data_IF_592118238630
#
_entry.id   IF_592118238630
#
_cell.length_a   1.000
_cell.length_b   1.000
_cell.length_c   1.000
_cell.angle_alpha   90.00
_cell.angle_beta   90.00
_cell.angle_gamma   90.00
#
_symmetry.space_group_name_H-M   'P 1'
#
loop_
_entity.id
_entity.type
_entity.pdbx_description
1 polymer ?
#
# COMPACT_ATOMS: atom_id res chain seq x y z
N UNK A 1 -24.56 1.09 14.60
CA UNK A 1 -24.51 2.41 14.98
C UNK A 1 -22.43 2.37 14.19
N UNK A 2 -21.71 1.41 14.47
CA UNK A 2 -20.77 1.57 14.12
C UNK A 2 -19.90 1.60 12.74
N UNK A 3 -20.82 1.00 11.70
CA UNK A 3 -20.50 1.68 10.66
C UNK A 3 -20.88 2.82 10.02
N UNK A 4 -22.42 3.29 10.69
CA UNK A 4 -22.86 4.57 10.41
C UNK A 4 -21.54 5.80 11.11
N UNK A 5 -20.86 5.38 12.38
CA UNK A 5 -20.03 6.26 12.79
C UNK A 5 -18.74 6.11 11.57
N UNK A 6 -18.11 4.87 11.61
CA UNK A 6 -17.20 5.37 10.84
C UNK A 6 -17.31 6.06 9.02
N UNK A 7 -18.94 5.41 8.56
CA UNK A 7 -19.00 5.90 6.96
C UNK A 7 -18.52 7.82 7.44
N UNK A 8 -19.66 8.29 8.85
CA UNK A 8 -19.23 9.39 9.15
C UNK A 8 -17.93 10.23 9.08
N UNK A 9 -16.77 8.82 9.90
CA UNK A 9 -15.57 10.03 9.98
C UNK A 9 -14.69 9.74 8.41
N UNK A 10 -14.74 8.52 8.03
CA UNK A 10 -14.20 8.42 6.82
C UNK A 10 -14.35 9.40 5.74
N UNK A 11 -15.48 9.22 5.21
CA UNK A 11 -16.26 9.99 4.62
C UNK A 11 -15.52 11.67 4.05
N UNK A 12 -15.93 12.41 5.21
CA UNK A 12 -15.18 13.99 5.25
C UNK A 12 -13.77 13.28 4.97
N UNK A 13 -13.36 13.36 5.69
CA UNK A 13 -11.30 12.50 5.49
C UNK A 13 -11.29 12.43 4.83
N UNK A 14 -11.96 11.99 4.03
CA UNK A 14 -11.71 11.50 2.05
C UNK A 14 -11.60 12.69 1.19
N UNK A 15 -12.81 13.39 1.51
CA UNK A 15 -13.04 14.82 0.63
C UNK A 15 -12.29 15.82 1.11
N UNK A 16 -11.80 15.79 2.58
CA UNK A 16 -10.78 17.03 2.88
C UNK A 16 -9.02 16.52 1.99
N UNK A 17 -8.91 15.22 1.95
CA UNK A 17 -8.00 14.45 1.31
C UNK A 17 -8.06 15.09 -0.01
N UNK A 18 -8.93 14.78 -0.92
CA UNK A 18 -9.33 15.25 -2.59
C UNK A 18 -9.02 16.44 -2.18
N UNK A 19 -9.74 18.05 -1.64
CA UNK A 19 -9.62 18.83 -1.48
C UNK A 19 -8.00 19.79 -1.38
N UNK A 20 -7.50 18.78 -0.30
CA UNK A 20 -6.36 19.39 0.09
C UNK A 20 -5.31 18.61 -1.80
N UNK A 21 -5.51 17.37 -2.23
CA UNK A 21 -4.59 16.73 -3.06
C UNK A 21 -5.30 17.45 -4.66
N UNK A 22 -6.38 18.49 -4.60
CA UNK A 22 -6.61 19.41 -6.10
C UNK A 22 -5.81 20.70 -5.26
N UNK A 23 -6.12 21.46 -4.22
CA UNK A 23 -5.14 22.16 -3.97
C UNK A 23 -3.91 22.39 -4.42
N UNK A 24 -3.53 21.32 -3.75
CA UNK A 24 -1.72 21.62 -3.91
C UNK A 24 -0.95 20.66 -5.30
N UNK A 25 -2.16 20.11 -6.32
CA UNK A 25 -1.56 19.26 -7.65
C UNK A 25 -1.08 20.65 -8.65
N UNK A 26 -2.18 21.72 -8.59
CA UNK A 26 -1.56 22.41 -9.50
C UNK A 26 -0.51 23.86 -8.90
N UNK A 27 -0.24 23.80 -7.48
CA UNK A 27 0.41 24.83 -6.67
C UNK A 27 2.20 24.22 -6.64
N UNK A 28 2.17 22.76 -6.97
CA UNK A 28 3.26 22.07 -6.61
C UNK A 28 3.46 21.07 -7.68
N UNK A 29 3.83 21.74 -9.10
CA UNK A 29 3.56 20.83 -9.93
C UNK A 29 5.11 20.41 -9.81
N UNK A 30 5.89 20.40 -9.39
CA UNK A 30 7.46 19.55 -9.35
C UNK A 30 7.05 18.43 -8.45
N UNK A 31 6.16 18.43 -7.20
CA UNK A 31 6.47 17.07 -6.92
C UNK A 31 5.60 16.39 -7.10
N UNK A 32 4.17 16.88 -8.23
CA UNK A 32 3.35 15.59 -8.26
C UNK A 32 3.29 15.41 -9.90
N UNK A 33 3.92 15.93 -10.36
CA UNK A 33 4.33 15.83 -11.80
C UNK A 33 5.99 16.30 -12.41
N UNK A 34 6.80 15.20 -11.79
CA UNK A 34 8.20 15.52 -11.86
C UNK A 34 8.67 15.06 -13.33
N UNK A 35 8.13 14.01 -13.79
CA UNK A 35 8.13 13.61 -15.50
C UNK A 35 7.11 13.83 -16.19
N UNK A 36 6.64 14.47 -16.70
CA UNK A 36 5.07 14.29 -17.58
C UNK A 36 5.44 13.48 -18.57
N UNK A 37 5.95 11.74 -17.98
CA UNK A 37 5.58 10.59 -19.00
C UNK A 37 4.24 10.52 -19.91
N UNK A 38 3.28 10.82 -19.23
CA UNK A 38 2.25 10.35 -19.61
C UNK A 38 1.29 11.62 -20.98
N UNK A 39 2.36 12.68 -20.86
CA UNK A 39 1.63 14.09 -22.05
C UNK A 39 0.65 14.90 -21.94
N UNK A 40 0.33 14.45 -20.25
CA UNK A 40 -0.91 15.27 -19.94
C UNK A 40 -0.82 16.59 -20.46
N UNK A 41 -2.02 17.19 -21.27
CA UNK A 41 -2.04 18.65 -21.74
C UNK A 41 -1.98 19.62 -20.41
N UNK A 42 -1.23 20.63 -20.18
CA UNK A 42 -0.95 21.51 -19.30
C UNK A 42 -2.64 22.22 -18.95
N UNK A 43 -3.57 22.62 -20.04
CA UNK A 43 -4.69 23.25 -20.32
C UNK A 43 -5.24 22.45 -19.21
N UNK A 44 -5.27 21.11 -19.22
CA UNK A 44 -6.53 20.00 -18.58
C UNK A 44 -5.82 20.60 -16.92
N UNK A 45 -4.74 20.09 -16.66
CA UNK A 45 -3.69 20.48 -15.25
C UNK A 45 -4.42 21.20 -14.15
N UNK A 46 -4.95 22.03 -14.73
CA UNK A 46 -5.56 23.27 -13.73
C UNK A 46 -7.47 23.38 -13.48
N UNK A 47 -7.77 22.08 -14.26
CA UNK A 47 -9.40 21.82 -14.08
C UNK A 47 -9.73 20.94 -13.30
N UNK A 48 -10.70 21.24 -11.88
CA UNK A 48 -10.38 20.54 -11.16
C UNK A 48 -11.08 19.11 -11.84
N UNK A 49 -10.93 18.21 -10.63
CA UNK A 49 -10.81 16.43 -11.27
C UNK A 49 -10.97 16.28 -13.01
N UNK A 50 -10.43 17.17 -13.29
CA UNK A 50 -10.11 16.56 -14.89
C UNK A 50 -9.06 15.82 -15.23
N UNK A 51 -8.08 15.43 -14.30
CA UNK A 51 -7.66 14.06 -14.32
C UNK A 51 -8.28 12.34 -14.49
N UNK A 52 -9.76 12.76 -13.76
CA UNK A 52 -10.50 11.42 -13.78
C UNK A 52 -10.80 11.35 -14.95
N UNK A 53 -11.38 11.50 -15.88
CA UNK A 53 -12.08 11.14 -17.37
C UNK A 53 -10.74 10.56 -18.01
N UNK A 54 -9.73 11.51 -18.14
CA UNK A 54 -8.43 11.56 -18.80
C UNK A 54 -7.58 10.06 -18.45
N UNK A 55 -7.80 9.93 -16.90
CA UNK A 55 -7.16 8.29 -16.19
C UNK A 55 -8.13 7.51 -16.76
N UNK A 56 -9.22 6.89 -17.04
CA UNK A 56 -10.12 6.52 -17.53
C UNK A 56 -10.32 6.13 -19.08
N UNK A 57 -10.01 6.95 -20.07
CA UNK A 57 -9.90 7.26 -21.48
C UNK A 57 -7.92 6.70 -21.56
N UNK A 58 -7.29 6.60 -20.81
CA UNK A 58 -5.59 6.07 -20.92
C UNK A 58 -5.92 4.47 -21.25
N UNK A 59 -5.08 4.36 -22.62
CA UNK A 59 -5.12 2.72 -22.73
C UNK A 59 -3.96 2.17 -22.64
N UNK A 60 -4.54 0.50 -22.50
CA UNK A 60 -3.17 0.16 -21.46
C UNK A 60 -1.87 0.03 -22.41
N UNK A 61 -1.93 -0.45 -22.97
CA UNK A 61 -0.68 -0.17 -24.28
C UNK A 61 -0.07 1.20 -24.20
N UNK A 62 -0.29 2.15 -23.84
CA UNK A 62 0.05 3.73 -23.75
C UNK A 62 0.95 3.06 -22.50
N UNK A 63 0.08 2.26 -21.08
CA UNK A 63 0.80 2.67 -19.86
C UNK A 63 2.05 1.92 -19.89
N UNK A 64 1.58 0.44 -20.93
CA UNK A 64 3.03 -0.21 -20.80
C UNK A 64 3.95 0.43 -21.41
N UNK A 65 4.08 1.24 -22.39
CA UNK A 65 5.23 1.99 -23.33
C UNK A 65 6.01 2.81 -22.62
N UNK A 66 4.96 3.50 -21.42
CA UNK A 66 5.40 4.65 -20.71
C UNK A 66 6.19 3.96 -19.17
N UNK A 67 5.05 3.46 -18.62
CA UNK A 67 5.20 3.20 -17.52
C UNK A 67 5.89 2.10 -16.86
N UNK A 68 6.01 0.98 -18.00
CA UNK A 68 6.71 -0.15 -18.03
C UNK A 68 5.77 -1.61 -17.79
N UNK A 69 6.15 -2.64 -17.49
CA UNK A 69 5.41 -4.08 -17.99
C UNK A 69 5.02 -3.85 -16.27
N UNK A 70 5.67 -3.44 -15.15
CA UNK A 70 5.15 -3.74 -13.86
C UNK A 70 4.24 -2.30 -13.70
N UNK A 71 4.01 -1.39 -13.83
CA UNK A 71 3.11 -0.74 -13.66
C UNK A 71 1.37 -0.84 -14.41
N UNK A 72 1.79 -2.19 -15.10
CA UNK A 72 0.79 -2.74 -16.49
C UNK A 72 0.29 -3.52 -15.71
N UNK A 73 1.00 -4.43 -15.16
CA UNK A 73 0.30 -5.26 -14.32
C UNK A 73 -0.37 -5.13 -13.43
N UNK A 74 0.12 -4.06 -12.08
CA UNK A 74 -0.43 -3.53 -11.36
C UNK A 74 -1.90 -2.92 -11.64
N UNK A 75 -2.08 -2.19 -12.54
CA UNK A 75 -3.17 -1.50 -13.28
C UNK A 75 -4.33 -2.85 -13.67
N UNK A 76 -4.07 -3.83 -14.04
CA UNK A 76 -4.25 -4.59 -14.78
C UNK A 76 -4.97 -5.51 -13.88
N UNK A 77 -4.10 -6.33 -12.83
CA UNK A 77 -4.62 -6.43 -11.21
C UNK A 77 -5.82 -5.55 -10.42
N UNK A 78 -5.53 -4.32 -10.67
CA UNK A 78 -6.35 -3.74 -9.89
C UNK A 78 -7.90 -3.66 -10.57
N UNK A 79 -8.03 -3.80 -11.86
CA UNK A 79 -8.93 -4.03 -12.94
C UNK A 79 -9.83 -5.56 -12.55
N UNK A 80 -8.98 -6.82 -12.66
CA UNK A 80 -9.54 -7.75 -12.57
C UNK A 80 -9.93 -7.19 -10.83
N UNK A 81 -10.01 -7.30 -9.90
CA UNK A 81 -9.86 -6.61 -8.60
C UNK A 81 -10.92 -5.87 -8.50
N UNK A 82 -11.74 -4.82 -9.41
CA UNK A 82 -12.72 -4.33 -9.65
C UNK A 82 -13.97 -5.70 -10.02
N UNK A 83 -13.37 -6.14 -10.81
CA UNK A 83 -14.66 -7.43 -11.89
C UNK A 83 -14.92 -8.14 -10.04
N UNK A 84 -13.82 -9.29 -9.73
CA UNK A 84 -14.05 -9.51 -8.56
C UNK A 84 -15.21 -9.26 -7.78
N UNK A 85 -14.90 -7.69 -6.83
CA UNK A 85 -15.34 -7.09 -6.46
C UNK A 85 -16.99 -6.94 -6.38
N UNK A 86 -17.11 -6.33 -7.68
CA UNK A 86 -18.75 -6.56 -8.42
C UNK A 86 -19.23 -7.62 -8.23
N UNK A 87 -18.34 -8.76 -8.65
CA UNK A 87 -19.22 -10.23 -8.77
C UNK A 87 -19.74 -10.45 -7.34
N UNK A 88 -18.51 -10.71 -5.85
CA UNK A 88 -19.07 -10.30 -4.71
C UNK A 88 -20.28 -9.92 -4.28
N UNK A 89 -20.47 -8.48 -4.81
CA UNK A 89 -21.30 -7.87 -4.51
C UNK A 89 -23.05 -8.20 -4.89
N UNK A 90 -22.55 -8.52 -6.04
CA UNK A 90 -24.25 -9.17 -7.42
C UNK A 90 -24.28 -10.38 -6.03
N UNK A 91 -23.47 -11.22 -5.89
CA UNK A 91 -23.47 -12.61 -5.25
C UNK A 91 -24.13 -12.11 -3.38
N UNK A 92 -23.93 -11.23 -2.97
CA UNK A 92 -24.15 -11.21 -1.58
C UNK A 92 -26.15 -10.48 -1.79
N UNK A 93 -26.11 -9.59 -3.10
CA UNK A 93 -27.27 -9.53 -3.16
C UNK A 93 -28.51 -9.92 -3.53
N UNK A 94 -27.91 -11.42 -4.44
CA UNK A 94 -28.59 -12.64 -4.59
C UNK A 94 -28.74 -13.57 -3.27
N UNK A 95 -28.30 -13.76 -2.06
CA UNK A 95 -27.83 -14.19 -0.76
C UNK A 95 -28.75 -13.56 0.14
N UNK A 96 -28.96 -12.16 -0.19
CA UNK A 96 -29.66 -11.41 1.17
C UNK A 96 -31.25 -11.86 1.29
N UNK A 97 -31.59 -11.64 0.02
CA UNK A 97 -33.36 -12.42 0.30
C UNK A 97 -33.58 -13.82 0.78
N UNK A 98 -32.45 -14.58 0.49
CA UNK A 98 -32.52 -16.08 1.12
C UNK A 98 -32.42 -15.77 2.39
N UNK A 99 -31.22 -15.29 2.85
CA UNK A 99 -30.94 -14.86 4.59
C UNK A 99 -32.38 -13.91 5.28
N UNK A 100 -33.12 -13.34 4.43
CA UNK A 100 -34.06 -12.45 4.74
C UNK A 100 -35.19 -13.16 5.24
N UNK A 101 -35.66 -14.12 4.36
CA UNK A 101 -36.81 -14.98 3.87
C UNK A 101 -36.87 -16.19 4.97
N UNK A 102 -35.07 -16.16 5.38
CA UNK A 102 -34.76 -17.87 6.51
C UNK A 102 -35.62 -17.03 8.18
N UNK A 103 -34.70 -15.64 8.21
CA UNK A 103 -35.33 -14.98 9.45
C UNK A 103 -37.14 -14.76 9.87
N UNK A 104 -37.51 -14.66 8.33
CA UNK A 104 -39.15 -14.30 8.99
C UNK A 104 -39.56 -15.78 9.27
N UNK A 105 -39.15 -17.44 8.37
CA UNK A 105 -39.72 -18.44 8.77
C UNK A 105 -39.41 -19.05 10.42
N UNK A 106 -38.02 -18.99 10.39
CA UNK A 106 -37.79 -19.16 11.99
C UNK A 106 -38.57 -18.61 12.85
N UNK A 107 -38.94 -17.36 12.91
CA UNK A 107 -39.50 -16.33 13.70
C UNK A 107 -41.48 -16.79 13.94
N UNK A 108 -41.56 -17.74 12.57
CA UNK A 108 -43.23 -17.80 12.35
C UNK A 108 -43.00 -19.15 13.23
N UNK A 109 -41.75 -20.45 13.07
CA UNK A 109 -41.93 -21.51 14.13
C UNK A 109 -41.96 -21.48 15.08
N UNK A 110 -41.09 -20.43 15.52
CA UNK A 110 -40.86 -20.57 17.18
C UNK A 110 -42.06 -19.83 17.81
N UNK A 111 -42.76 -19.38 17.25
CA UNK A 111 -44.30 -18.46 17.54
C UNK A 111 -45.39 -20.17 17.54
N UNK A 112 -45.07 -20.78 16.34
CA UNK A 112 -46.26 -21.82 16.69
C UNK A 112 -46.01 -23.16 17.90
N UNK A 113 -44.68 -23.39 17.87
CA UNK A 113 -44.08 -24.18 18.69
C UNK A 113 -44.25 -23.48 20.04
N UNK A 114 -44.20 -22.42 20.68
CA UNK A 114 -44.77 -21.81 21.66
C UNK A 114 -46.13 -22.24 22.16
N UNK A 115 -47.26 -22.04 20.76
CA UNK A 115 -48.42 -22.04 20.88
C UNK A 115 -48.70 -23.52 21.08
N UNK A 116 -48.42 -24.49 20.69
CA UNK A 116 -48.35 -25.95 20.80
C UNK A 116 -47.85 -26.08 22.55
N UNK A 117 -46.79 -25.89 23.10
CA UNK A 117 -46.33 -26.24 24.39
C UNK A 117 -47.84 -25.21 25.62
N UNK A 118 -48.41 -24.27 25.07
CA UNK A 118 -49.25 -23.74 25.89
C UNK A 118 -50.95 -24.55 25.59
N UNK A 119 -50.91 -25.19 24.54
CA UNK A 119 -52.35 -25.90 23.95
C UNK A 119 -51.53 -27.39 25.03
N UNK A 120 -50.78 -27.54 24.90
CA UNK A 120 -50.16 -28.65 26.24
C UNK A 120 -50.71 -28.74 27.90
N UNK A 121 -50.19 -27.67 28.28
CA UNK A 121 -50.65 -26.68 30.27
C UNK A 121 -51.87 -27.04 30.21
N UNK A 122 -52.61 -27.02 29.15
CA UNK A 122 -54.46 -27.24 29.52
C UNK A 122 -55.18 -28.30 29.33
N UNK A 123 -56.00 -28.69 30.18
CA UNK A 123 -56.19 -30.48 30.37
C UNK A 123 -57.65 -30.09 29.51
N UNK A 124 -57.53 -30.96 27.77
CA UNK A 124 -58.58 -31.17 27.49
C UNK A 124 -59.98 -31.86 28.13
N UNK A 125 -60.92 -30.67 28.84
CA UNK A 125 -62.49 -31.08 28.80
C UNK A 125 -63.21 -31.29 28.18
N UNK A 126 -63.76 -31.67 28.06
CA UNK A 126 -65.04 -31.67 26.91
C UNK A 126 -66.05 -31.43 27.52
N UNK A 127 -66.35 -30.41 27.34
CA UNK A 127 -67.86 -29.78 27.38
C UNK A 127 -68.13 -28.27 26.88
N UNK A 128 -68.82 -28.14 26.12
CA UNK A 128 -69.67 -26.88 25.36
C UNK A 128 -69.10 -25.89 24.79
N UNK A 129 -68.81 -25.70 23.67
CA UNK A 129 -67.60 -25.10 22.57
C UNK A 129 -67.46 -23.84 22.74
N UNK A 130 -68.43 -23.26 23.81
CA UNK A 130 -68.19 -21.50 23.74
C UNK A 130 -67.45 -21.33 24.96
N UNK A 131 -67.40 -21.75 26.04
CA UNK A 131 -66.77 -21.71 27.58
C UNK A 131 -65.70 -21.97 27.05
N UNK A 132 -65.40 -23.41 26.67
CA UNK A 132 -63.69 -23.26 26.89
C UNK A 132 -62.94 -22.73 25.78
N UNK A 133 -63.25 -22.42 25.46
CA UNK A 133 -63.07 -20.91 24.14
C UNK A 133 -62.90 -19.93 24.81
N UNK A 134 -63.51 -19.28 25.37
CA UNK A 134 -63.46 -18.34 26.56
C UNK A 134 -62.32 -18.10 27.22
N UNK A 135 -62.59 -19.73 28.09
CA UNK A 135 -61.20 -19.84 28.69
C UNK A 135 -59.83 -20.04 28.50
N UNK A 136 -59.65 -20.39 27.56
CA UNK A 136 -58.26 -20.29 26.66
C UNK A 136 -57.85 -19.45 25.91
N UNK A 137 -58.84 -18.17 25.36
CA UNK A 137 -58.45 -16.70 25.41
C UNK A 137 -58.37 -16.12 26.58
N UNK A 138 -59.04 -16.42 27.57
CA UNK A 138 -58.62 -15.86 29.28
C UNK A 138 -57.36 -15.99 29.72
N UNK A 139 -56.87 -17.26 29.66
CA UNK A 139 -56.02 -17.74 30.19
C UNK A 139 -54.79 -17.70 28.95
N UNK A 140 -54.60 -17.32 28.25
CA UNK A 140 -53.51 -16.79 27.32
C UNK A 140 -53.30 -15.21 27.19
N UNK A 141 -55.16 -14.56 27.62
CA UNK A 141 -54.71 -12.66 28.31
C UNK A 141 -54.00 -13.00 29.64
N UNK A 142 -54.00 -13.67 30.06
CA UNK A 142 -53.77 -13.79 31.91
C UNK A 142 -52.09 -14.47 31.85
N UNK A 143 -51.38 -15.39 30.78
CA UNK A 143 -50.08 -15.57 30.59
C UNK A 143 -49.50 -14.73 30.39
N UNK A 144 -49.95 -13.79 29.67
CA UNK A 144 -49.23 -12.92 28.98
C UNK A 144 -49.09 -11.60 29.60
N UNK A 145 -49.73 -11.64 31.05
CA UNK A 145 -49.61 -10.82 31.98
C UNK A 145 -48.74 -10.99 33.07
N UNK A 146 -48.65 -12.81 33.11
CA UNK A 146 -47.67 -13.17 34.53
C UNK A 146 -46.39 -13.48 33.96
N UNK A 147 -46.61 -13.75 32.39
CA UNK A 147 -44.94 -13.82 32.00
C UNK A 147 -44.12 -12.35 31.66
N UNK A 148 -44.66 -10.67 32.18
CA UNK A 148 -44.11 -10.05 32.32
C UNK A 148 -44.17 -9.52 34.07
N UNK A 149 -44.46 -10.03 34.66
CA UNK A 149 -44.07 -9.78 36.14
C UNK A 149 -43.16 -10.78 37.06
N UNK A 150 -42.64 -11.93 36.10
CA UNK A 150 -41.72 -12.50 37.40
C UNK A 150 -40.00 -12.75 36.09
N UNK A 151 -40.02 -11.43 35.67
CA UNK A 151 -38.76 -11.38 35.80
C UNK A 151 -37.77 -10.73 37.17
N UNK A 152 -37.67 -11.33 37.82
CA UNK A 152 -37.19 -11.11 39.08
C UNK A 152 -35.72 -11.37 39.16
N UNK A 153 -34.57 -10.91 38.83
CA UNK A 153 -32.97 -11.33 39.14
C UNK A 153 -32.26 -12.48 37.66
N UNK A 154 -32.20 -11.84 36.69
CA UNK A 154 -30.60 -11.97 36.33
C UNK A 154 -30.29 -10.41 35.84
N UNK A 155 -29.12 -9.67 36.13
CA UNK A 155 -28.83 -8.75 35.92
C UNK A 155 -28.33 -8.38 34.28
N UNK A 156 -28.22 -7.36 33.91
CA UNK A 156 -27.60 -7.00 32.30
C UNK A 156 -28.50 -7.55 30.96
N UNK A 157 -29.82 -6.39 31.14
CA UNK A 157 -30.74 -5.94 30.00
C UNK A 157 -30.67 -4.73 29.93
N UNK A 158 -30.49 -3.95 29.25
CA UNK A 158 -30.89 -2.89 28.91
C UNK A 158 -32.23 -2.53 28.43
N UNK A 159 -33.11 -1.30 28.76
CA UNK A 159 -34.73 -1.34 28.67
C UNK A 159 -35.66 -0.97 27.52
N UNK A 160 -34.93 -2.32 26.20
CA UNK A 160 -35.67 -2.86 25.69
C UNK A 160 -35.44 -4.15 24.95
N UNK A 161 -36.16 -4.72 25.12
CA UNK A 161 -36.12 -6.48 25.67
C UNK A 161 -35.85 -6.85 23.71
N UNK A 162 -35.24 -6.41 23.26
CA UNK A 162 -34.61 -7.07 21.91
C UNK A 162 -33.17 -7.05 22.41
N UNK A 163 -32.88 -8.55 22.03
CA UNK A 163 -31.17 -8.82 22.33
C UNK A 163 -30.93 -7.96 20.25
N UNK A 164 -30.23 -6.69 20.23
CA UNK A 164 -29.86 -6.20 19.25
C UNK A 164 -28.55 -7.30 18.56
N UNK A 165 -29.40 -8.68 17.70
CA UNK A 165 -28.87 -8.93 17.22
C UNK A 165 -28.28 -8.02 16.04
N UNK A 166 -26.84 -8.20 15.76
CA UNK A 166 -25.65 -7.67 15.17
C UNK A 166 -26.96 -7.68 13.60
N UNK A 167 -27.03 -6.88 12.57
CA UNK A 167 -27.44 -6.65 11.15
C UNK A 167 -26.95 -8.07 10.88
N UNK A 168 -25.54 -7.56 11.07
CA UNK A 168 -24.54 -8.66 10.48
C UNK A 168 -24.71 -10.17 11.18
N UNK A 169 -24.96 -9.82 12.03
CA UNK A 169 -25.57 -11.63 12.66
C UNK A 169 -26.79 -11.90 12.14
N UNK A 170 -27.83 -11.69 11.81
CA UNK A 170 -28.75 -11.77 11.12
C UNK A 170 -28.89 -12.05 9.89
N UNK A 171 -27.56 -11.71 8.87
CA UNK A 171 -26.90 -11.90 7.59
C UNK A 171 -26.25 -12.89 7.58
N UNK A 172 -25.95 -13.27 8.45
CA UNK A 172 -24.26 -14.66 8.42
C UNK A 172 -24.98 -15.48 8.56
N UNK A 173 -23.99 -16.53 8.25
CA UNK A 173 -24.45 -17.89 8.75
C UNK A 173 -24.81 -18.44 9.80
N UNK A 174 -24.41 -17.78 10.87
CA UNK A 174 -24.68 -17.90 12.71
C UNK A 174 -26.34 -17.93 12.94
N UNK A 175 -27.07 -17.23 11.95
CA UNK A 175 -28.79 -17.44 11.61
C UNK A 175 -29.19 -18.55 10.89
N UNK A 176 -28.19 -20.00 10.88
CA UNK A 176 -28.97 -20.87 10.07
C UNK A 176 -28.30 -22.04 10.77
N UNK A 177 -30.26 -22.67 10.72
CA UNK A 177 -29.73 -23.97 11.33
C UNK A 177 -29.21 -25.29 11.13
N UNK A 178 -28.74 -26.03 11.83
CA UNK A 178 -27.54 -26.95 12.02
C UNK A 178 -28.15 -28.58 10.52
N UNK A 179 -29.68 -28.35 10.18
CA UNK A 179 -29.92 -29.24 9.31
C UNK A 179 -30.50 -28.81 8.31
N UNK A 180 -30.53 -27.38 7.29
CA UNK A 180 -31.20 -26.44 6.60
C UNK A 180 -30.40 -26.95 5.15
N UNK A 181 -31.13 -27.19 3.94
CA UNK A 181 -31.05 -27.63 2.68
C UNK A 181 -29.79 -26.07 2.43
N UNK A 182 -30.83 -25.09 3.17
CA UNK A 182 -29.83 -23.70 2.92
C UNK A 182 -28.50 -23.73 2.87
N UNK A 183 -27.56 -24.24 3.78
CA UNK A 183 -25.85 -24.24 3.82
C UNK A 183 -25.25 -24.74 2.49
N UNK A 184 -26.09 -25.75 1.80
CA UNK A 184 -26.01 -26.33 0.19
C UNK A 184 -25.76 -25.13 -0.61
N UNK A 185 -26.86 -24.14 -0.43
CA UNK A 185 -26.63 -22.69 -1.49
C UNK A 185 -25.41 -22.41 -1.12
N UNK A 186 -25.05 -21.85 0.00
CA UNK A 186 -24.04 -20.92 0.30
C UNK A 186 -22.77 -21.95 -0.27
N UNK A 187 -22.63 -22.59 0.30
CA UNK A 187 -21.48 -23.47 -0.28
C UNK A 187 -21.57 -23.63 -1.85
N UNK A 188 -22.66 -24.12 -2.24
CA UNK A 188 -22.49 -23.64 -3.63
C UNK A 188 -22.32 -22.28 -4.25
N UNK A 189 -22.89 -21.04 -3.90
CA UNK A 189 -22.44 -20.33 -4.46
C UNK A 189 -20.78 -19.64 -4.37
N UNK A 190 -20.50 -20.05 -2.68
CA UNK A 190 -18.74 -20.11 -2.81
C UNK A 190 -18.36 -20.79 -3.94
N UNK A 191 -18.48 -21.76 -3.97
CA UNK A 191 -17.63 -22.64 -5.23
C UNK A 191 -17.84 -22.03 -6.67
N UNK A 192 -18.92 -21.38 -7.10
CA UNK A 192 -19.57 -20.68 -8.32
C UNK A 192 -18.57 -19.12 -7.97
N UNK A 193 -18.45 -18.15 -7.20
CA UNK A 193 -17.28 -17.39 -6.86
C UNK A 193 -15.62 -18.14 -7.07
N UNK A 194 -15.58 -19.06 -6.66
CA UNK A 194 -14.13 -19.77 -6.71
C UNK A 194 -13.90 -20.11 -7.97
N UNK A 195 -14.77 -20.65 -8.75
CA UNK A 195 -14.21 -21.29 -10.37
C UNK A 195 -14.40 -19.89 -11.33
N UNK A 196 -15.37 -18.66 -10.99
CA UNK A 196 -15.17 -17.44 -11.58
C UNK A 196 -13.73 -16.64 -11.47
N UNK A 197 -13.26 -16.78 -10.09
CA UNK A 197 -12.23 -16.46 -9.84
C UNK A 197 -11.12 -17.04 -10.51
N UNK A 198 -11.38 -17.57 -10.51
CA UNK A 198 -9.66 -18.89 -10.84
C UNK A 198 -9.89 -18.91 -12.38
N UNK A 199 -11.08 -19.11 -13.71
CA UNK A 199 -11.15 -18.93 -14.36
C UNK A 199 -10.43 -17.06 -15.15
N UNK A 200 -10.34 -16.46 -14.42
CA UNK A 200 -10.39 -14.88 -14.46
C UNK A 200 -8.83 -15.09 -14.37
N UNK A 201 -8.14 -15.25 -12.98
CA UNK A 201 -6.71 -15.78 -12.85
C UNK A 201 -6.41 -16.33 -14.43
N UNK A 202 -6.67 -17.54 -14.52
CA UNK A 202 -5.99 -18.01 -15.52
C UNK A 202 -5.88 -17.38 -16.70
N UNK A 203 -7.43 -16.28 -16.95
CA UNK A 203 -6.89 -15.72 -18.32
C UNK A 203 -5.95 -14.45 -18.13
N UNK A 204 -6.03 -13.91 -16.99
CA UNK A 204 -4.92 -13.07 -16.78
C UNK A 204 -3.44 -13.27 -16.84
N UNK A 205 -2.81 -14.19 -16.19
CA UNK A 205 -2.01 -15.18 -16.17
C UNK A 205 -1.37 -15.28 -17.55
N UNK A 206 -2.41 -16.01 -18.63
CA UNK A 206 -2.02 -16.27 -20.24
C UNK A 206 -1.63 -14.97 -20.37
N UNK A 207 -2.22 -13.64 -20.20
CA UNK A 207 -2.06 -12.83 -20.88
C UNK A 207 -0.74 -12.06 -20.37
N UNK A 208 -0.67 -12.04 -18.85
CA UNK A 208 0.29 -11.74 -18.69
C UNK A 208 1.98 -12.25 -19.16
N UNK A 209 1.56 -13.88 -19.43
CA UNK A 209 3.26 -14.60 -19.82
C UNK A 209 2.67 -14.19 -21.22
N UNK A 210 2.13 -13.71 -22.19
CA UNK A 210 2.62 -13.09 -23.71
C UNK A 210 3.45 -12.53 -23.33
N UNK A 211 2.41 -11.23 -22.90
CA UNK A 211 3.02 -9.49 -22.76
C UNK A 211 4.78 -9.65 -21.86
N UNK A 212 4.64 -10.86 -20.78
CA UNK A 212 6.80 -10.76 -20.67
C UNK A 212 7.64 -11.35 -21.54
N UNK A 213 7.03 -12.62 -22.33
CA UNK A 213 7.89 -13.06 -23.34
C UNK A 213 8.08 -11.86 -24.25
N UNK A 214 6.95 -11.13 -24.69
CA UNK A 214 7.25 -10.14 -25.28
C UNK A 214 8.18 -8.50 -24.99
N UNK A 215 7.92 -8.55 -23.87
CA UNK A 215 8.93 -7.56 -23.06
C UNK A 215 10.59 -7.79 -22.79
N UNK A 216 10.69 -9.33 -22.70
CA UNK A 216 11.92 -9.87 -22.26
C UNK A 216 12.42 -9.88 -23.73
N UNK A 217 11.75 -10.08 -24.52
CA UNK A 217 12.46 -9.97 -25.76
C UNK A 217 13.13 -9.00 -26.56
N UNK A 218 12.26 -7.77 -25.93
CA UNK A 218 13.19 -6.27 -25.88
C UNK A 218 14.68 -6.68 -25.48
N UNK A 219 15.64 -5.99 -26.46
CA UNK A 219 17.03 -6.11 -26.00
C UNK A 219 17.36 -4.83 -24.74
N UNK A 220 17.82 -5.26 -23.17
CA UNK A 220 17.68 -4.37 -22.32
C UNK A 220 19.44 -4.65 -22.00
N UNK A 221 20.28 -3.63 -21.83
CA UNK A 221 21.82 -3.85 -21.26
C UNK A 221 21.91 -4.68 -19.92
N UNK A 222 20.41 -4.47 -19.24
CA UNK A 222 20.87 -5.80 -17.77
C UNK A 222 20.67 -7.29 -17.97
N UNK A 223 20.09 -7.44 -19.82
CA UNK A 223 20.22 -9.27 -20.34
C UNK A 223 21.73 -9.89 -20.24
N UNK A 224 22.53 -8.85 -20.57
CA UNK A 224 23.95 -8.78 -20.97
C UNK A 224 24.58 -9.17 -19.84
N UNK A 225 24.21 -8.77 -18.58
CA UNK A 225 24.89 -8.34 -17.43
C UNK A 225 24.73 -9.68 -16.39
N UNK A 226 26.00 -10.43 -16.23
CA UNK A 226 26.10 -11.79 -15.05
C UNK A 226 26.85 -11.09 -13.71
N UNK A 227 25.33 -11.01 -12.65
CA UNK A 227 26.23 -10.98 -11.40
C UNK A 227 26.93 -11.82 -10.79
N UNK A 228 28.38 -12.12 -10.67
CA UNK A 228 29.07 -13.10 -9.89
C UNK A 228 29.13 -13.16 -8.55
N UNK A 229 29.12 -13.76 -7.77
CA UNK A 229 28.78 -14.04 -6.15
C UNK A 229 29.81 -14.77 -5.44
N UNK A 230 30.36 -14.54 -4.48
CA UNK A 230 31.53 -15.50 -3.98
C UNK A 230 32.47 -15.64 -4.75
N UNK A 231 33.38 -14.80 -5.44
CA UNK A 231 34.77 -14.74 -5.91
C UNK A 231 35.86 -15.14 -4.90
N UNK A 232 36.73 -16.18 -5.37
CA UNK A 232 37.95 -16.59 -4.27
C UNK A 232 38.96 -14.98 -4.04
N UNK A 233 39.59 -15.01 -3.35
CA UNK A 233 40.57 -13.72 -3.25
C UNK A 233 41.56 -13.66 -4.08
N UNK A 234 41.92 -14.75 -4.85
CA UNK A 234 42.81 -15.12 -6.28
C UNK A 234 42.49 -14.36 -7.59
N UNK A 235 40.93 -14.27 -7.19
CA UNK A 235 40.66 -13.72 -9.04
C UNK A 235 39.76 -12.76 -9.08
N UNK A 236 39.71 -11.96 -7.55
CA UNK A 236 39.16 -10.47 -6.90
C UNK A 236 39.78 -9.75 -7.95
N UNK A 237 40.68 -9.28 -9.12
CA UNK A 237 41.31 -8.40 -9.84
C UNK A 237 40.56 -8.56 -11.14
N UNK A 238 40.47 -7.30 -11.54
CA UNK A 238 39.75 -6.81 -13.07
C UNK A 238 40.31 -7.50 -14.21
N UNK A 239 41.49 -7.55 -14.23
CA UNK A 239 42.82 -8.10 -15.11
C UNK A 239 42.35 -9.69 -15.10
N UNK A 240 42.60 -10.33 -13.93
CA UNK A 240 42.40 -11.81 -13.57
C UNK A 240 41.03 -12.06 -13.93
N UNK A 241 40.19 -11.87 -13.41
CA UNK A 241 39.24 -12.32 -13.86
C UNK A 241 38.47 -12.17 -15.33
N UNK A 242 39.46 -10.58 -15.63
CA UNK A 242 38.99 -10.62 -17.29
C UNK A 242 39.44 -12.10 -18.20
N UNK A 243 40.81 -12.10 -17.97
CA UNK A 243 41.92 -13.15 -18.36
C UNK A 243 40.69 -14.56 -18.01
N UNK A 244 40.47 -14.82 -16.81
CA UNK A 244 39.72 -16.29 -16.76
C UNK A 244 38.48 -16.48 -17.32
N UNK A 245 37.65 -15.14 -17.45
CA UNK A 245 36.90 -15.22 -18.15
C UNK A 245 36.22 -15.18 -20.01
N UNK A 246 37.48 -14.61 -20.29
CA UNK A 246 38.12 -15.14 -21.54
C UNK A 246 38.55 -16.43 -21.90
N UNK A 247 39.02 -16.64 -20.97
CA UNK A 247 39.75 -17.97 -20.76
C UNK A 247 38.26 -19.29 -21.21
N UNK A 248 37.29 -19.37 -20.07
CA UNK A 248 36.47 -19.99 -20.31
C UNK A 248 35.12 -19.73 -21.52
N UNK A 249 35.22 -18.63 -21.98
CA UNK A 249 33.94 -18.25 -22.97
C UNK A 249 34.45 -16.98 -24.12
N UNK A 250 35.82 -17.34 -24.46
CA UNK A 250 36.24 -17.01 -25.62
C UNK A 250 35.32 -15.94 -26.74
N UNK A 251 35.87 -14.94 -26.78
CA UNK A 251 34.71 -13.25 -27.93
C UNK A 251 33.83 -13.23 -27.45
N UNK A 252 33.21 -13.52 -25.98
CA UNK A 252 31.81 -13.48 -25.50
C UNK A 252 31.72 -12.24 -24.47
N UNK A 253 33.34 -12.14 -23.93
CA UNK A 253 33.12 -11.03 -22.57
C UNK A 253 33.31 -9.86 -23.29
N UNK A 254 32.40 -8.71 -23.18
CA UNK A 254 32.87 -7.25 -23.42
C UNK A 254 33.56 -6.69 -22.13
N UNK A 255 33.08 -6.80 -20.96
CA UNK A 255 33.70 -6.08 -20.10
C UNK A 255 32.93 -7.06 -18.63
N UNK A 256 34.39 -6.51 -17.70
CA UNK A 256 34.28 -7.51 -16.18
C UNK A 256 34.40 -5.88 -15.53
N UNK A 257 33.27 -5.89 -14.44
CA UNK A 257 33.93 -4.69 -13.56
C UNK A 257 33.96 -5.18 -12.33
N UNK A 258 34.18 -5.48 -11.02
CA UNK A 258 34.67 -5.71 -9.58
C UNK A 258 33.68 -5.22 -8.76
N UNK A 259 32.34 -5.35 -8.38
CA UNK A 259 31.87 -4.93 -7.12
C UNK A 259 32.57 -4.39 -5.85
N UNK A 260 32.82 -3.26 -5.65
CA UNK A 260 33.42 -2.67 -4.16
C UNK A 260 32.43 -2.55 -3.59
N UNK A 261 32.16 -2.42 -2.31
CA UNK A 261 31.67 -1.83 -1.19
C UNK A 261 31.91 -0.35 -0.87
N UNK A 262 31.07 0.50 -1.16
CA UNK A 262 31.20 2.01 -1.23
C UNK A 262 30.54 2.83 -0.15
N UNK A 263 30.09 2.22 0.99
CA UNK A 263 28.92 2.39 1.56
C UNK A 263 29.26 3.82 2.35
N UNK A 264 31.07 4.13 2.85
CA UNK A 264 31.20 5.03 3.54
C UNK A 264 30.99 6.35 2.33
N UNK A 265 31.41 5.68 1.24
CA UNK A 265 31.68 6.46 0.00
C UNK A 265 30.35 7.27 -0.52
N UNK A 266 29.06 6.50 -0.43
CA UNK A 266 28.01 6.95 -1.28
C UNK A 266 27.30 7.74 -0.13
N UNK A 267 27.92 7.63 1.83
CA UNK A 267 27.25 9.03 2.43
C UNK A 267 27.88 9.79 1.71
N UNK A 268 29.17 9.79 1.69
CA UNK A 268 29.73 11.21 1.66
C UNK A 268 29.40 12.17 0.06
N UNK A 269 28.76 11.23 -0.71
CA UNK A 269 28.42 11.37 -1.75
C UNK A 269 26.86 12.31 -1.44
N UNK A 270 25.79 11.33 -0.75
CA UNK A 270 25.07 11.87 -0.35
C UNK A 270 24.86 13.69 0.48
N UNK A 271 25.90 13.39 1.61
CA UNK A 271 25.98 14.58 1.98
C UNK A 271 26.89 15.59 1.30
N UNK A 272 27.37 15.27 -0.10
CA UNK A 272 27.70 16.28 -1.27
C UNK A 272 26.32 17.19 -2.04
N UNK A 273 25.67 16.31 -2.17
CA UNK A 273 24.48 16.53 -2.82
C UNK A 273 23.46 17.61 -2.04
N UNK A 274 23.23 17.10 -1.02
CA UNK A 274 22.48 18.11 0.29
C UNK A 274 23.59 19.81 0.15
N UNK A 275 24.61 19.65 0.22
CA UNK A 275 25.68 20.55 0.09
C UNK A 275 25.78 21.75 -0.77
N UNK A 276 25.36 20.89 -1.97
CA UNK A 276 25.43 21.15 -3.42
C UNK A 276 23.96 22.27 -3.74
N UNK A 277 22.92 21.84 -3.02
CA UNK A 277 21.52 22.00 -3.05
C UNK A 277 21.40 23.27 -2.13
N UNK A 278 22.11 23.18 -1.19
CA UNK A 278 22.36 24.64 0.32
C UNK A 278 23.24 25.54 -0.40
N UNK A 279 23.88 25.34 -1.13
CA UNK A 279 25.24 26.58 -1.76
C UNK A 279 24.60 26.77 -3.08
N UNK A 280 24.12 26.43 -3.41
CA UNK A 280 22.44 26.88 -5.41
C UNK A 280 21.72 27.84 -4.59
N UNK A 281 20.99 27.62 -3.27
CA UNK A 281 20.04 28.19 -2.79
C UNK A 281 20.53 29.33 -2.05
N UNK A 282 21.79 29.31 -1.82
CA UNK A 282 22.15 30.67 -1.26
C UNK A 282 23.11 31.58 -2.13
N UNK A 283 23.68 31.06 -3.33
CA UNK A 283 23.63 32.10 -4.46
C UNK A 283 22.58 32.48 -5.16
N UNK A 284 21.30 31.47 -5.14
CA UNK A 284 20.01 32.24 -5.50
C UNK A 284 20.28 33.27 -4.80
N UNK A 285 19.68 33.21 -3.30
CA UNK A 285 19.43 34.57 -2.72
C UNK A 285 20.38 35.25 -3.03
N UNK A 286 21.89 35.57 -3.26
CA UNK A 286 22.73 36.32 -3.40
C UNK A 286 22.57 36.98 -4.89
N UNK A 287 22.19 36.45 -5.84
CA UNK A 287 22.01 37.11 -7.15
C UNK A 287 20.77 37.61 -7.35
N UNK A 288 19.47 37.37 -6.38
CA UNK A 288 18.07 38.24 -6.45
C UNK A 288 18.52 39.15 -5.53
N UNK A 289 19.48 39.24 -4.42
CA UNK A 289 19.54 40.05 -3.53
C UNK A 289 20.97 41.35 -4.41
N UNK A 290 21.57 40.67 -5.13
CA UNK A 290 22.11 41.70 -6.71
C UNK A 290 21.28 42.46 -7.17
N UNK A 291 20.57 41.85 -7.31
CA UNK A 291 19.47 42.78 -8.45
C UNK A 291 18.19 43.10 -8.29
N UNK A 292 17.97 43.40 -6.72
CA UNK A 292 17.29 44.06 -6.41
C UNK A 292 17.67 45.36 -5.61
N UNK A 293 19.51 45.27 -5.09
CA UNK A 293 20.04 46.93 -5.30
C UNK A 293 20.36 47.33 -6.18
N UNK A 294 20.10 48.32 -6.27
CA UNK A 294 20.76 49.04 -7.78
C UNK A 294 21.69 49.37 -7.54
N UNK A 295 22.35 50.08 -8.28
CA UNK A 295 23.84 50.20 -8.56
C UNK A 295 24.67 51.16 -7.76
N UNK A 296 23.81 51.43 -6.52
CA UNK A 296 24.68 52.24 -5.36
C UNK A 296 24.58 51.70 -4.27
N UNK A 297 23.52 50.29 -3.94
CA UNK A 297 23.12 49.87 -2.84
C UNK A 297 24.06 49.10 -1.98
N UNK A 298 24.30 48.68 -1.00
CA UNK A 298 25.54 47.93 -0.25
C UNK A 298 24.48 46.63 -0.35
N UNK A 299 24.70 45.55 -1.36
CA UNK A 299 24.57 43.68 -1.49
C UNK A 299 24.28 43.40 0.33
N UNK A 300 23.29 42.95 0.64
CA UNK A 300 23.24 42.25 2.17
C UNK A 300 23.48 40.58 1.43
N UNK A 301 24.30 40.17 1.75
CA UNK A 301 24.76 38.76 1.56
C UNK A 301 23.90 37.77 2.30
N UNK A 302 23.16 36.66 1.45
CA UNK A 302 22.78 35.75 2.85
C UNK A 302 23.54 35.39 4.05
N UNK A 303 23.04 34.87 5.40
CA UNK A 303 23.79 34.59 6.25
C UNK A 303 22.69 33.06 6.32
N UNK A 304 23.77 32.25 7.38
CA UNK A 304 23.66 31.33 7.45
C UNK A 304 23.46 30.94 9.13
N UNK A 305 22.59 30.78 9.93
CA UNK A 305 22.74 30.41 11.29
C UNK A 305 23.12 28.69 11.90
N UNK A 306 24.67 28.55 12.72
CA UNK A 306 25.12 27.14 12.44
C UNK A 306 25.23 27.17 13.75
N UNK A 307 24.88 25.63 14.48
CA UNK A 307 25.15 25.64 15.69
C UNK A 307 24.36 25.35 16.73
N UNK A 308 22.69 25.20 16.02
CA UNK A 308 21.81 25.27 16.98
C UNK A 308 20.98 23.77 18.04
N UNK A 309 21.66 23.56 18.77
CA UNK A 309 21.30 22.41 19.62
C UNK A 309 19.91 22.39 19.93
N UNK A 310 19.40 21.07 20.37
CA UNK A 310 17.73 21.09 20.73
C UNK A 310 16.83 22.09 21.16
N UNK A 311 15.68 22.12 20.13
CA UNK A 311 14.89 23.58 20.13
C UNK A 311 15.09 24.40 21.26
N UNK A 312 15.87 25.64 20.69
CA UNK A 312 15.80 27.05 20.65
C UNK A 312 16.21 27.14 22.21
N UNK A 313 16.26 26.86 22.97
CA UNK A 313 16.23 27.50 24.15
C UNK A 313 17.58 28.40 24.95
N UNK A 314 18.68 27.70 23.86
CA UNK A 314 20.10 28.61 24.37
C UNK A 314 20.52 29.01 23.47
N UNK A 315 20.66 30.17 23.26
CA UNK A 315 21.17 31.08 22.17
C UNK A 315 22.73 30.98 22.11
N UNK A 316 22.81 29.80 21.23
CA UNK A 316 24.23 29.81 20.64
C UNK A 316 24.50 29.21 18.98
N UNK A 317 23.95 30.19 18.10
CA UNK A 317 23.82 30.22 17.02
C UNK A 317 24.85 31.44 16.06
N UNK A 318 26.05 30.99 15.54
CA UNK A 318 26.63 32.12 15.28
C UNK A 318 26.22 32.14 13.53
N UNK A 319 25.85 33.36 12.89
CA UNK A 319 25.49 33.95 12.03
C UNK A 319 27.08 33.64 11.50
N UNK A 320 26.85 33.22 10.04
CA UNK A 320 28.08 32.98 9.36
C UNK A 320 27.57 33.63 7.48
N UNK A 321 28.46 34.20 6.76
CA UNK A 321 28.26 34.61 5.75
C UNK A 321 27.54 32.90 4.99
N UNK A 322 26.30 32.05 4.04
CA UNK A 322 26.32 30.86 3.70
C UNK A 322 26.84 30.71 2.25
N UNK A 323 27.37 31.20 1.98
CA UNK A 323 28.24 31.03 0.74
C UNK A 323 29.56 31.02 0.89
N UNK A 324 30.58 31.62 2.00
CA UNK A 324 31.61 31.16 2.17
C UNK A 324 31.68 30.41 3.00
N UNK A 325 30.72 29.72 3.97
CA UNK A 325 30.72 28.46 4.72
C UNK A 325 30.65 26.92 3.85
N UNK A 326 29.20 27.49 3.31
CA UNK A 326 29.14 26.28 2.49
C UNK A 326 30.11 25.49 1.40
N UNK A 327 30.77 27.14 1.37
CA UNK A 327 32.20 26.19 0.09
C UNK A 327 32.99 25.97 0.61
N UNK A 328 32.97 26.05 1.77
CA UNK A 328 34.35 26.01 2.67
C UNK A 328 33.86 24.26 3.18
N UNK A 329 32.71 23.93 3.69
CA UNK A 329 32.34 22.76 3.91
C UNK A 329 32.57 21.69 2.85
N UNK A 330 32.19 22.37 1.50
CA UNK A 330 32.23 21.42 0.17
C UNK A 330 34.19 21.27 -0.10
N UNK A 331 34.56 22.35 0.16
CA UNK A 331 36.00 21.51 -0.13
C UNK A 331 36.59 20.57 0.78
N UNK A 332 35.85 20.81 1.79
CA UNK A 332 36.72 19.88 3.34
C UNK A 332 35.84 18.21 2.37
N UNK A 333 34.47 18.68 2.14
CA UNK A 333 33.87 17.22 2.21
C UNK A 333 34.68 16.60 0.90
N UNK A 334 34.85 17.51 -0.57
CA UNK A 334 35.56 16.84 -1.33
C UNK A 334 36.70 16.58 -1.66
N UNK A 335 37.34 16.67 0.07
CA UNK A 335 39.45 16.09 0.28
C UNK A 335 38.96 14.97 1.15
N UNK A 336 37.75 14.99 1.62
CA UNK A 336 37.19 13.57 2.30
C UNK A 336 37.08 12.34 1.76
N UNK A 337 36.17 12.64 0.22
CA UNK A 337 35.38 11.85 -0.48
C UNK A 337 36.95 11.14 -1.47
N UNK A 338 37.65 12.26 -1.61
CA UNK A 338 39.42 11.92 -1.97
C UNK A 338 39.81 11.19 -1.93
N UNK A 339 39.60 11.16 -0.52
CA UNK A 339 40.67 10.34 0.93
C UNK A 339 39.98 8.98 0.61
N UNK A 340 38.80 8.64 1.20
CA UNK A 340 38.40 7.55 1.21
C UNK A 340 38.48 6.68 0.04
N UNK A 341 38.19 7.31 -1.30
CA UNK A 341 37.69 7.02 -2.59
C UNK A 341 39.22 6.05 -2.70
N UNK A 342 40.63 7.02 -2.51
CA UNK A 342 41.84 6.30 -2.40
C UNK A 342 42.22 5.39 -1.45
N UNK A 343 41.95 5.56 -0.14
CA UNK A 343 41.46 4.30 1.01
C UNK A 343 41.43 3.39 0.28
N UNK A 344 40.16 3.02 -0.20
CA UNK A 344 39.90 2.23 -0.97
C UNK A 344 40.02 1.61 -2.32
N UNK A 345 40.49 2.23 -2.45
CA UNK A 345 41.24 1.90 -3.96
C UNK A 345 42.88 1.15 -3.55
N UNK A 346 43.79 1.64 -2.87
CA UNK A 346 44.66 0.57 -1.89
C UNK A 346 44.45 0.07 -1.54
N UNK A 347 43.16 -0.58 -0.86
CA UNK A 347 42.71 -2.02 0.03
C UNK A 347 42.28 -2.76 -0.57
N UNK A 348 42.27 -2.68 -2.34
CA UNK A 348 42.00 -3.45 -3.15
C UNK A 348 43.28 -3.80 -3.96
N UNK A 349 44.31 -2.40 -3.72
CA UNK A 349 45.93 -2.67 -4.55
C UNK A 349 46.69 -3.17 -3.63
N UNK A 350 46.73 -3.67 -2.25
CA UNK A 350 47.50 -4.21 -1.12
C UNK A 350 47.30 -5.22 -1.14
N UNK A 351 45.85 -6.15 -0.72
CA UNK A 351 45.11 -7.38 -1.16
C UNK A 351 45.89 -7.75 -1.83
N UNK A 352 46.61 -7.29 -2.88
CA UNK A 352 47.66 -8.30 -4.19
C UNK A 352 48.83 -7.51 -3.91
N UNK A 353 49.70 -7.49 -3.01
CA UNK A 353 51.13 -7.09 -2.61
C UNK A 353 51.40 -8.31 -1.58
N UNK A 354 50.41 -8.16 -0.19
CA UNK A 354 50.69 -9.22 0.67
C UNK A 354 51.29 -10.40 0.33
N UNK A 355 49.95 -11.50 -0.73
CA UNK A 355 49.82 -12.68 -1.36
C UNK A 355 50.96 -12.63 -1.86
N UNK A 356 51.31 -11.76 -2.98
CA UNK A 356 52.71 -12.05 -3.40
C UNK A 356 54.19 -12.99 -3.15
N UNK A 357 53.89 -12.58 -1.44
CA UNK A 357 55.09 -12.87 -0.80
C UNK A 357 55.01 -14.37 -0.09
N UNK A 358 53.68 -14.94 -0.07
CA UNK A 358 53.33 -16.47 0.57
C UNK A 358 53.73 -17.12 -0.08
N UNK A 359 53.98 -17.55 -1.38
CA UNK A 359 53.42 -18.40 -2.48
C UNK A 359 55.56 -18.63 -2.85
N UNK A 360 56.66 -19.17 -2.54
CA UNK A 360 57.31 -20.25 -3.23
C UNK A 360 57.65 -20.96 -2.39
N UNK A 361 57.59 -22.67 -1.37
CA UNK A 361 58.27 -23.31 -1.38
C UNK A 361 59.28 -23.74 -2.16
N UNK A 362 60.92 -23.05 -2.08
CA UNK A 362 62.03 -23.96 -2.84
C UNK A 362 61.79 -25.30 -2.38
N UNK A 363 61.12 -26.06 -3.37
CA UNK A 363 61.48 -27.47 -3.95
C UNK A 363 63.20 -27.60 -3.87
N UNK A 364 63.43 -28.10 -3.18
CA UNK A 364 65.20 -28.64 -3.23
C UNK A 364 65.05 -30.41 -2.34
#
# INVERSE_FOLDING_TARGET
NVLLTSVAVYFPLFLVLILLYETLRPRVPHVYAPENHADYPEAKQRKFLGWVPFLWRIDEAQVAEKCGLDAWVLLRFMKMGRKVALLCVLCSLALFPMYFFTAAVFEAQEQEKQRHHLSQLLPGGRGNNASVAALTSMVMIMFDEQVNATNGTSDILSSDGKVKLDVVDRLTIANVGKDDWRLYFTVLVAYMISVYVMRLLLNEYTVYRKRRHEFLMRKHPQQYSVVISDLPQAQRRPQTLQAYMDFLFPNSVHSVYIGVECAELEELLDKRQELVYHLYSANVKLAEAKAKAGEHDVIKRPKALIGRRFFGLCGGGKDVDAVDHYTEEMQKLESEIVRVRDEILQRHGEVAKDKKFDGWPSLG
#
